data_IF_621242323628
#
_entry.id   IF_621242323628
#
_cell.length_a   1.000
_cell.length_b   1.000
_cell.length_c   1.000
_cell.angle_alpha   90.00
_cell.angle_beta   90.00
_cell.angle_gamma   90.00
#
_symmetry.space_group_name_H-M   'P 1'
#
loop_
_entity.id
_entity.type
_entity.pdbx_description
1 polymer ?
#
# COMPACT_ATOMS: atom_id res chain seq x y z
N UNK A 1 -4.82 13.51 15.10
CA UNK A 1 -5.34 12.13 14.57
C UNK A 1 -3.74 11.44 13.52
N UNK A 2 -3.76 10.81 13.09
CA UNK A 2 -2.32 10.83 11.99
C UNK A 2 -2.48 11.60 10.63
N UNK A 3 -3.48 12.37 10.68
CA UNK A 3 -3.67 13.20 9.73
C UNK A 3 -2.48 14.61 9.97
N UNK A 4 -2.44 15.32 11.13
CA UNK A 4 -1.41 15.85 11.80
C UNK A 4 -0.13 15.94 10.94
N UNK A 5 0.32 14.41 11.11
CA UNK A 5 2.02 14.32 10.76
C UNK A 5 2.06 14.25 9.35
N UNK A 6 1.08 13.81 8.71
CA UNK A 6 1.27 14.05 7.05
C UNK A 6 0.55 15.50 6.78
N UNK A 7 -0.24 16.56 7.77
CA UNK A 7 -0.05 17.75 7.61
C UNK A 7 1.28 18.61 8.20
N UNK A 8 2.21 18.16 8.84
CA UNK A 8 3.43 18.64 8.79
C UNK A 8 4.08 18.06 7.93
N UNK A 9 4.26 17.32 7.23
CA UNK A 9 5.01 16.86 6.13
C UNK A 9 5.06 17.76 4.50
N UNK A 10 3.42 18.14 5.04
CA UNK A 10 3.29 18.93 3.41
C UNK A 10 3.24 20.44 3.96
N UNK A 11 3.66 20.90 4.96
CA UNK A 11 3.91 22.31 5.65
C UNK A 11 5.64 22.27 5.40
N UNK A 12 5.89 21.26 5.53
CA UNK A 12 7.35 20.98 4.90
C UNK A 12 7.68 21.81 3.40
N UNK A 13 7.18 23.08 2.79
CA UNK A 13 8.10 23.61 1.84
C UNK A 13 8.90 24.16 1.60
N UNK A 14 9.80 23.04 0.97
CA UNK A 14 11.25 24.34 0.50
C UNK A 14 12.42 23.10 0.02
N UNK A 15 12.51 23.72 -1.28
CA UNK A 15 13.44 23.23 -2.12
C UNK A 15 15.40 23.48 -1.65
N UNK A 16 15.51 24.30 -0.52
CA UNK A 16 16.92 24.32 -0.06
C UNK A 16 17.35 22.86 0.37
N UNK A 17 18.41 22.07 0.28
CA UNK A 17 19.14 21.29 0.29
C UNK A 17 18.86 20.43 2.20
N UNK A 18 18.85 21.61 2.75
CA UNK A 18 18.68 21.55 4.15
C UNK A 18 17.51 20.72 4.54
N UNK A 19 16.71 21.53 3.67
CA UNK A 19 14.96 21.23 4.10
C UNK A 19 14.29 20.04 3.67
N UNK A 20 15.21 19.82 2.69
CA UNK A 20 14.92 18.25 2.04
C UNK A 20 15.76 17.28 2.99
N UNK A 21 16.82 17.39 3.34
CA UNK A 21 16.80 16.36 4.44
C UNK A 21 16.26 16.02 5.78
N UNK A 22 15.87 17.38 6.27
CA UNK A 22 14.85 17.40 7.20
C UNK A 22 13.28 16.66 7.28
N UNK A 23 13.14 16.66 5.62
CA UNK A 23 12.05 16.14 5.17
C UNK A 23 12.27 14.78 5.16
N UNK A 24 13.30 14.30 4.56
CA UNK A 24 13.55 12.89 3.93
C UNK A 24 13.63 11.71 5.26
N UNK A 25 13.98 12.84 6.70
CA UNK A 25 14.51 12.10 8.10
C UNK A 25 12.77 11.98 8.46
N UNK A 26 12.28 12.79 8.55
CA UNK A 26 10.88 12.91 9.14
C UNK A 26 10.59 12.42 8.70
N UNK A 27 10.31 11.65 7.01
CA UNK A 27 9.45 10.65 6.55
C UNK A 27 9.89 9.08 6.83
N UNK A 28 11.59 9.07 7.36
CA UNK A 28 12.02 7.63 7.80
C UNK A 28 11.54 7.58 9.28
N UNK A 29 11.38 8.39 9.97
CA UNK A 29 11.02 8.31 11.20
C UNK A 29 9.18 7.90 11.30
N UNK A 30 8.48 8.70 10.47
CA UNK A 30 7.46 7.91 10.33
C UNK A 30 7.12 7.06 9.60
N UNK A 31 7.84 6.08 8.65
CA UNK A 31 7.54 4.90 8.23
C UNK A 31 8.18 3.82 9.46
N UNK A 32 9.59 4.09 10.77
CA UNK A 32 9.38 3.81 11.46
C UNK A 32 8.39 3.17 12.50
N UNK A 33 7.86 4.30 12.83
CA UNK A 33 6.92 4.56 14.19
C UNK A 33 5.75 4.12 13.53
N UNK A 34 5.33 3.58 12.54
CA UNK A 34 4.02 3.10 11.37
C UNK A 34 3.79 1.71 11.44
N UNK A 35 5.57 1.41 11.01
CA UNK A 35 5.74 -0.21 11.18
C UNK A 35 5.55 -0.95 12.07
N UNK A 36 6.46 -0.05 13.45
CA UNK A 36 6.59 -0.62 14.35
C UNK A 36 5.42 -0.50 15.52
N UNK A 37 4.59 0.50 15.46
CA UNK A 37 3.35 0.43 16.13
C UNK A 37 3.83 0.99 17.16
N UNK A 38 5.17 1.70 17.63
CA UNK A 38 5.83 2.22 18.75
C UNK A 38 5.49 3.94 18.47
N UNK A 39 5.15 4.72 19.62
CA UNK A 39 5.25 5.91 19.81
C UNK A 39 6.96 6.57 20.30
N UNK A 40 7.52 7.14 19.42
CA UNK A 40 9.11 7.83 19.14
C UNK A 40 8.50 9.34 18.99
N UNK A 41 9.58 10.19 20.17
CA UNK A 41 9.43 11.36 20.24
C UNK A 41 9.58 11.98 18.67
N UNK A 42 9.19 12.86 17.92
CA UNK A 42 8.02 14.19 19.11
C UNK A 42 6.63 14.01 19.17
N UNK A 43 6.49 12.96 18.43
CA UNK A 43 4.71 12.32 18.27
C UNK A 43 4.07 12.09 19.82
N UNK A 44 3.19 13.05 19.53
CA UNK A 44 1.90 13.13 21.01
C UNK A 44 0.99 12.00 20.58
N UNK A 45 0.58 11.43 19.68
CA UNK A 45 -0.78 10.42 19.18
C UNK A 45 0.11 8.97 19.22
N UNK A 46 -0.68 8.09 19.27
CA UNK A 46 -0.16 6.45 19.21
C UNK A 46 -0.54 6.69 17.54
N UNK A 47 0.47 5.81 16.41
CA UNK A 47 -0.19 5.59 15.41
C UNK A 47 -1.32 4.43 15.79
N UNK A 48 -2.37 4.74 14.41
CA UNK A 48 -3.44 3.76 14.42
C UNK A 48 -3.43 2.36 14.94
N UNK A 49 -3.88 1.75 15.87
CA UNK A 49 -3.44 -0.05 16.17
C UNK A 49 -3.89 -0.57 14.62
N UNK A 50 -4.86 0.11 13.86
CA UNK A 50 -5.16 -0.65 12.71
C UNK A 50 -4.29 -1.18 11.62
N UNK A 51 -4.34 -2.27 11.36
CA UNK A 51 -3.33 -2.80 9.94
C UNK A 51 -3.49 -1.87 8.91
N UNK A 52 -2.79 -1.07 8.49
CA UNK A 52 -2.87 0.05 7.46
C UNK A 52 -3.09 -0.56 6.36
N UNK A 53 -4.37 -0.20 5.47
CA UNK A 53 -4.37 -1.13 4.23
C UNK A 53 -3.27 -0.27 3.72
N UNK A 54 -2.51 -1.17 2.67
CA UNK A 54 -1.52 -0.38 1.63
C UNK A 54 -2.14 0.69 0.62
N UNK A 55 -1.23 2.08 0.39
CA UNK A 55 -2.22 2.79 -0.34
C UNK A 55 -3.20 2.76 -1.23
N UNK A 56 -3.03 1.98 -2.39
CA UNK A 56 -4.18 1.52 -3.37
C UNK A 56 -5.17 0.89 -2.97
N UNK A 57 -5.21 0.40 -1.36
CA UNK A 57 -6.39 -0.55 -1.18
C UNK A 57 -6.99 0.59 -0.59
N UNK A 58 -6.39 1.63 -0.05
CA UNK A 58 -7.11 2.69 0.90
C UNK A 58 -7.79 3.29 0.08
N UNK A 59 -7.03 3.97 -0.91
CA UNK A 59 -7.24 4.86 -2.00
C UNK A 59 -8.33 4.64 -3.17
N UNK A 60 -8.74 2.70 -3.00
CA UNK A 60 -9.48 2.25 -3.68
C UNK A 60 -11.26 2.03 -2.49
N UNK A 61 -10.77 1.88 -0.92
CA UNK A 61 -11.63 2.40 -0.37
C UNK A 61 -12.71 3.66 -0.32
N UNK A 62 -11.65 4.69 -0.67
CA UNK A 62 -12.25 5.86 -0.10
C UNK A 62 -13.18 6.11 -1.96
N UNK A 63 -12.62 5.79 -2.75
CA UNK A 63 -13.13 5.79 -4.12
C UNK A 63 -14.43 4.63 -4.39
N UNK A 64 -15.03 4.09 -3.81
CA UNK A 64 -15.53 3.02 -3.11
C UNK A 64 -16.75 3.79 -2.76
N UNK A 65 -16.32 4.26 -1.06
CA UNK A 65 -16.94 5.06 -0.47
C UNK A 65 -17.57 6.49 -1.06
N UNK A 66 -17.01 6.71 -2.51
CA UNK A 66 -17.64 7.78 -2.98
C UNK A 66 -18.59 7.54 -4.50
N UNK A 67 -18.23 6.51 -4.86
CA UNK A 67 -18.75 5.79 -6.35
C UNK A 67 -18.99 4.20 -5.43
N UNK A 68 -20.52 3.99 -5.22
CA UNK A 68 -21.07 2.94 -4.59
C UNK A 68 -20.94 2.03 -5.97
N UNK A 69 -21.13 1.86 -6.60
CA UNK A 69 -21.09 0.93 -8.39
C UNK A 69 -19.65 0.75 -8.44
N UNK A 70 -18.54 1.30 -7.47
CA UNK A 70 -17.26 0.58 -7.67
C UNK A 70 -17.37 -0.59 -7.42
N UNK A 71 -16.16 -1.95 -8.06
CA UNK A 71 -16.23 -3.05 -7.33
C UNK A 71 -15.66 -2.62 -6.06
N UNK A 72 -15.39 -3.75 -4.71
CA UNK A 72 -14.99 -3.45 -3.46
C UNK A 72 -13.28 -4.08 -4.27
N UNK A 73 -12.39 -3.02 -3.73
CA UNK A 73 -11.26 -3.66 -3.72
C UNK A 73 -10.92 -4.49 -3.15
N UNK A 74 -10.58 -5.50 -3.66
CA UNK A 74 -9.95 -6.46 -2.88
C UNK A 74 -8.27 -6.23 -2.75
N UNK A 75 -7.69 -7.64 -2.20
CA UNK A 75 -6.04 -7.36 -1.91
C UNK A 75 -5.67 -7.43 -3.37
N UNK A 76 -4.53 -6.52 -3.43
CA UNK A 76 -4.03 -6.48 -4.70
C UNK A 76 -3.32 -7.43 -5.29
N UNK A 77 -3.28 -8.57 -4.21
CA UNK A 77 -2.56 -9.91 -4.47
C UNK A 77 -3.23 -10.67 -4.95
N UNK A 78 -2.97 -11.58 -6.08
CA UNK A 78 -3.69 -12.47 -6.30
C UNK A 78 -3.84 -13.88 -5.28
N UNK A 79 -5.03 -14.66 -4.83
CA UNK A 79 -4.99 -15.08 -4.00
C UNK A 79 -4.01 -16.35 -4.18
N UNK A 80 -3.73 -17.19 -5.27
CA UNK A 80 -2.70 -17.81 -5.72
C UNK A 80 -1.92 -17.50 -6.90
N UNK A 81 -0.64 -17.37 -6.52
CA UNK A 81 0.06 -17.01 -7.75
C UNK A 81 1.31 -18.22 -7.65
N UNK A 82 1.40 -19.07 -8.56
CA UNK A 82 1.85 -19.86 -8.46
C UNK A 82 3.08 -20.08 -10.12
N UNK A 83 4.20 -19.80 -10.18
CA UNK A 83 5.71 -19.93 -11.22
C UNK A 83 5.80 -21.65 -11.38
N UNK A 84 5.77 -21.79 -12.75
CA UNK A 84 6.27 -22.91 -12.92
C UNK A 84 8.14 -22.91 -12.38
N UNK A 85 8.89 -23.98 -11.68
CA UNK A 85 10.11 -23.76 -11.26
C UNK A 85 11.48 -23.25 -12.48
N UNK A 86 11.03 -23.31 -13.83
CA UNK A 86 11.98 -22.58 -14.62
C UNK A 86 11.34 -21.72 -15.31
N UNK A 87 10.28 -21.20 -14.25
CA UNK A 87 10.04 -19.51 -14.89
C UNK A 87 9.26 -19.25 -15.82
N UNK A 88 8.66 -20.57 -16.96
CA UNK A 88 8.32 -20.32 -17.71
C UNK A 88 6.57 -19.97 -18.22
N UNK A 89 6.19 -20.62 -17.13
CA UNK A 89 4.75 -20.50 -16.95
C UNK A 89 4.32 -19.63 -15.71
N UNK A 90 3.24 -18.98 -15.79
CA UNK A 90 2.97 -18.19 -14.30
C UNK A 90 0.84 -18.06 -14.48
N UNK A 91 0.86 -19.19 -13.24
CA UNK A 91 -0.48 -18.76 -13.36
C UNK A 91 -1.15 -18.30 -11.92
N UNK A 92 -1.88 -17.20 -11.95
CA UNK A 92 -2.70 -16.46 -11.43
C UNK A 92 -4.10 -16.25 -11.06
N UNK A 93 -4.51 -16.81 -9.70
CA UNK A 93 -6.01 -16.73 -9.47
C UNK A 93 -6.42 -15.90 -8.63
N UNK A 94 -7.15 -15.31 -9.28
CA UNK A 94 -8.01 -13.93 -8.43
C UNK A 94 -10.23 -14.73 -8.56
N UNK A 95 -10.17 -14.56 -7.34
CA UNK A 95 -12.00 -14.85 -6.74
C UNK A 95 -12.43 -13.51 -7.07
N UNK A 96 -13.56 -13.53 -8.07
CA UNK A 96 -14.81 -12.75 -8.47
C UNK A 96 -15.90 -12.73 -7.49
N UNK A 97 -16.34 -11.60 -6.91
CA UNK A 97 -17.40 -11.13 -5.63
C UNK A 97 -18.74 -12.23 -6.46
N UNK A 98 -19.22 -12.75 -6.18
CA UNK A 98 -20.64 -13.54 -7.04
C UNK A 98 -20.70 -15.25 -7.43
N UNK A 99 -19.39 -15.78 -6.92
CA UNK A 99 -19.21 -16.71 -7.11
C UNK A 99 -18.21 -17.24 -8.04
N UNK A 100 -17.46 -16.41 -8.73
CA UNK A 100 -16.67 -16.60 -9.74
C UNK A 100 -14.97 -16.85 -9.54
N UNK A 101 -14.08 -17.56 -10.20
CA UNK A 101 -12.77 -17.52 -10.50
C UNK A 101 -12.29 -16.56 -11.30
N UNK A 102 -11.46 -15.92 -11.63
CA UNK A 102 -10.77 -15.82 -12.88
C UNK A 102 -9.23 -16.13 -12.94
N UNK A 103 -8.69 -16.99 -13.81
CA UNK A 103 -7.75 -17.25 -13.72
C UNK A 103 -6.93 -17.07 -15.15
N UNK A 104 -5.57 -16.63 -14.61
CA UNK A 104 -4.60 -16.05 -15.70
C UNK A 104 -3.42 -16.50 -15.62
N UNK A 105 -3.07 -17.37 -16.75
CA UNK A 105 -2.36 -18.22 -17.31
C UNK A 105 -0.99 -17.62 -18.00
N UNK A 106 0.16 -17.33 -18.24
CA UNK A 106 1.05 -16.30 -19.02
C UNK A 106 2.27 -18.40 -19.18
N UNK A 107 2.24 -18.05 -20.58
CA UNK A 107 3.40 -19.31 -20.63
C UNK A 107 4.26 -18.20 -21.90
N UNK A 108 5.84 -18.09 -21.54
CA UNK A 108 6.52 -17.56 -22.51
C UNK A 108 7.49 -18.47 -22.84
N UNK A 109 7.57 -18.91 -24.40
CA UNK A 109 8.07 -19.72 -25.12
C UNK A 109 9.66 -19.62 -25.24
N UNK A 110 10.37 -18.81 -24.71
CA UNK A 110 11.62 -18.54 -24.18
C UNK A 110 11.87 -18.34 -22.76
N UNK A 111 11.17 -18.63 -22.12
CA UNK A 111 11.74 -18.29 -20.97
C UNK A 111 12.18 -16.72 -20.47
N UNK A 112 12.29 -16.32 -19.00
CA UNK A 112 12.50 -14.82 -19.21
C UNK A 112 13.84 -14.13 -19.20
#
# INVERSE_FOLDING_TARGET
MCTEWICKLLEMSGDEKDMIKIKNDYIQYLKIMVGEAVLHGPFTHMPPELYLLPLPEYLGKLMKDSIPELPRNGPIAPVISHSSQDGRACLSAQKIPGGGMFFYMAVSPDGL
#
